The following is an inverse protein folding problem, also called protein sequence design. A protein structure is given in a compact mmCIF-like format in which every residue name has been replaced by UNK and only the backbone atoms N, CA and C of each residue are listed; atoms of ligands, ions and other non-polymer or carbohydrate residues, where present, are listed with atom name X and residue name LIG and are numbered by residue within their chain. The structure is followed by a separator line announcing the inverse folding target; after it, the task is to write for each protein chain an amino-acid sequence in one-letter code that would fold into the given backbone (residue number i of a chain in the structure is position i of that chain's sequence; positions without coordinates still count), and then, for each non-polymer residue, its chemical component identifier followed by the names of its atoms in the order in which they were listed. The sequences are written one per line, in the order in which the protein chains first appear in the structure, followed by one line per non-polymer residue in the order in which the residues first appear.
data_IF_259333126159
#
_entry.id   IF_259333126159
#
_cell.length_a   1.000
_cell.length_b   1.000
_cell.length_c   1.000
_cell.angle_alpha   90.00
_cell.angle_beta   90.00
_cell.angle_gamma   90.00
#
_symmetry.space_group_name_H-M   'P 1'
#
loop_
_entity.id
_entity.type
_entity.pdbx_description
1 polymer ?
#
# COMPACT_ATOMS: atom_id res chain seq x y z
N UNK A 1 -4.38 11.31 18.92
CA UNK A 1 -3.38 12.30 17.58
C UNK A 1 -2.15 11.23 17.01
N UNK A 2 -1.87 10.83 16.49
CA UNK A 2 -0.35 10.47 15.73
C UNK A 2 -0.30 10.21 14.62
N UNK A 3 0.05 11.45 13.24
CA UNK A 3 0.31 10.86 12.26
C UNK A 3 0.48 9.84 11.97
N UNK A 4 0.78 8.71 11.15
CA UNK A 4 1.06 7.60 10.77
C UNK A 4 2.25 7.34 9.84
N UNK A 5 2.92 7.01 10.76
CA UNK A 5 4.72 7.29 10.17
C UNK A 5 4.97 7.33 8.51
N UNK A 6 4.85 8.03 7.62
CA UNK A 6 5.15 8.41 6.20
C UNK A 6 6.34 7.02 6.21
N UNK A 7 5.70 6.34 4.80
CA UNK A 7 6.42 4.93 4.21
C UNK A 7 8.12 5.84 3.86
N UNK A 8 8.68 4.74 4.17
CA UNK A 8 10.22 4.82 3.55
C UNK A 8 11.26 5.62 2.72
N UNK A 9 10.31 5.69 1.54
CA UNK A 9 10.47 5.92 0.42
C UNK A 9 9.98 7.27 -0.44
N UNK A 10 8.35 7.74 0.06
CA UNK A 10 7.74 8.95 0.05
C UNK A 10 8.62 9.70 0.88
N UNK A 11 8.83 9.41 2.21
CA UNK A 11 9.69 10.03 3.48
C UNK A 11 11.19 10.44 2.55
N UNK A 12 11.80 9.63 1.60
CA UNK A 12 12.68 9.91 0.99
C UNK A 12 12.88 10.99 0.25
N UNK A 13 11.80 10.37 -0.58
CA UNK A 13 11.53 12.07 -2.24
C UNK A 13 11.21 13.21 -1.03
N UNK A 14 10.59 13.26 0.01
CA UNK A 14 9.65 14.34 0.82
C UNK A 14 10.93 14.66 1.58
N UNK A 15 11.78 14.26 2.27
CA UNK A 15 12.90 14.42 2.69
C UNK A 15 13.83 15.42 2.12
N UNK A 16 14.38 14.72 0.73
CA UNK A 16 14.92 15.14 -0.31
C UNK A 16 14.91 16.54 -1.43
N UNK A 17 13.38 16.34 -1.46
CA UNK A 17 13.14 17.85 -1.96
C UNK A 17 12.38 18.63 -0.94
N UNK A 18 12.08 18.57 0.31
CA UNK A 18 12.02 19.30 1.56
C UNK A 18 13.32 19.74 1.87
N UNK A 19 14.34 18.88 2.10
CA UNK A 19 15.57 19.54 2.44
C UNK A 19 16.15 20.18 1.14
N UNK A 20 15.90 20.52 -0.22
CA UNK A 20 16.55 21.32 -0.79
C UNK A 20 15.89 22.45 -1.57
N UNK A 21 14.01 22.34 -0.90
CA UNK A 21 13.16 23.46 -1.70
C UNK A 21 11.92 23.28 -0.72
N UNK A 22 11.36 24.43 -0.55
CA UNK A 22 10.65 25.38 0.37
C UNK A 22 9.18 24.16 -0.37
N UNK A 23 8.16 24.30 0.72
CA UNK A 23 6.96 23.29 0.01
C UNK A 23 5.97 24.32 -0.81
N UNK A 24 6.19 25.21 -0.05
CA UNK A 24 4.75 26.64 -1.20
C UNK A 24 6.02 26.86 -2.56
N UNK A 25 7.19 26.33 -2.39
CA UNK A 25 7.82 27.29 -4.18
C UNK A 25 7.19 26.39 -5.28
N UNK A 26 7.12 27.32 -6.73
CA UNK A 26 6.46 26.69 -7.94
C UNK A 26 7.61 25.44 -8.17
N UNK A 27 9.06 25.38 -7.73
CA UNK A 27 9.85 24.45 -7.85
C UNK A 27 9.47 22.79 -7.14
N UNK A 28 9.16 23.10 -5.94
CA UNK A 28 8.53 22.08 -5.01
C UNK A 28 7.42 21.59 -5.98
N UNK A 29 6.15 21.79 -6.60
CA UNK A 29 5.21 21.81 -7.54
C UNK A 29 5.82 21.54 -8.80
N UNK A 30 6.47 21.49 -9.43
CA UNK A 30 7.37 21.37 -10.27
C UNK A 30 8.04 19.65 -10.57
N UNK A 31 8.74 19.66 -8.61
CA UNK A 31 9.80 18.54 -8.44
C UNK A 31 8.54 17.18 -8.41
N UNK A 32 7.42 17.56 -7.78
CA UNK A 32 6.20 16.81 -7.31
C UNK A 32 5.64 16.00 -8.76
N UNK A 33 5.11 17.19 -9.70
CA UNK A 33 4.68 16.65 -10.75
C UNK A 33 5.65 16.10 -11.38
N UNK A 34 7.02 15.88 -11.74
CA UNK A 34 7.96 14.92 -12.38
C UNK A 34 7.99 13.80 -11.54
N UNK A 35 8.09 13.79 -10.46
CA UNK A 35 8.39 12.88 -9.73
C UNK A 35 6.84 11.64 -9.81
N UNK A 36 5.27 12.12 -9.93
CA UNK A 36 4.46 11.49 -10.08
C UNK A 36 4.62 11.45 -11.56
N UNK A 37 5.43 12.06 -12.47
CA UNK A 37 4.95 11.56 -14.27
C UNK A 37 5.86 10.11 -14.28
N UNK A 38 7.16 10.53 -13.84
CA UNK A 38 8.18 9.00 -13.27
C UNK A 38 7.55 7.86 -13.02
N UNK A 39 6.82 7.76 -12.00
CA UNK A 39 6.10 6.82 -10.85
C UNK A 39 4.61 6.55 -12.32
N UNK A 40 3.96 7.22 -12.96
CA UNK A 40 2.83 6.68 -13.52
C UNK A 40 3.52 6.33 -14.93
N UNK A 41 5.04 6.63 -15.59
CA UNK A 41 5.33 5.61 -16.73
C UNK A 41 5.82 4.68 -15.84
N UNK A 42 6.16 4.37 -15.10
CA UNK A 42 7.06 3.15 -14.27
C UNK A 42 6.19 2.27 -13.87
N UNK A 43 4.85 2.93 -13.43
CA UNK A 43 3.97 1.86 -12.76
C UNK A 43 2.51 1.08 -14.15
N UNK A 44 3.19 1.53 -15.39
CA UNK A 44 2.65 0.25 -16.46
C UNK A 44 2.96 -0.74 -16.73
N UNK A 45 4.20 -1.16 -16.40
CA UNK A 45 5.40 -2.11 -15.93
C UNK A 45 5.45 -2.59 -14.52
N UNK A 46 4.18 -2.82 -13.48
CA UNK A 46 4.05 -2.80 -12.64
C UNK A 46 2.91 -3.47 -12.48
N UNK A 47 2.98 -4.69 -11.35
CA UNK A 47 1.22 -5.32 -11.27
C UNK A 47 0.52 -4.60 -9.83
N UNK A 48 -0.54 -5.45 -9.67
CA UNK A 48 -1.23 -4.70 -8.60
C UNK A 48 -1.25 -6.46 -7.71
N UNK A 49 -1.81 -5.99 -6.63
CA UNK A 49 -1.74 -7.09 -5.83
C UNK A 49 -3.04 -8.12 -6.09
N UNK A 50 -2.30 -9.66 -5.68
CA UNK A 50 -4.10 -10.60 -6.37
C UNK A 50 -4.49 -10.85 -5.20
N UNK A 51 -4.44 -10.64 -3.67
CA UNK A 51 -4.89 -10.38 -2.80
C UNK A 51 -4.74 -9.46 -1.86
N UNK A 52 -5.82 -8.83 -1.15
CA UNK A 52 -5.88 -7.97 -0.13
C UNK A 52 -6.09 -8.99 1.40
N UNK A 53 -5.10 -8.66 2.56
CA UNK A 53 -5.70 -8.68 3.66
C UNK A 53 -6.01 -8.05 4.64
N UNK A 54 -7.37 -8.22 5.39
CA UNK A 54 -7.97 -7.20 5.94
C UNK A 54 -8.22 -7.61 7.42
N UNK A 55 -7.76 -6.83 8.68
CA UNK A 55 -8.06 -7.32 9.60
C UNK A 55 -7.58 -6.05 10.77
N UNK A 56 -8.63 -5.97 11.49
CA UNK A 56 -8.30 -5.12 13.03
C UNK A 56 -7.02 -5.15 13.61
N UNK A 57 -6.36 -3.97 14.27
CA UNK A 57 -5.08 -4.41 15.18
C UNK A 57 -5.58 -5.54 16.18
N UNK A 58 -4.76 -6.72 16.51
CA UNK A 58 -4.73 -7.50 17.03
C UNK A 58 -5.65 -8.83 16.87
N UNK A 59 -5.96 -8.85 15.56
CA UNK A 59 -6.66 -9.80 15.03
C UNK A 59 -5.73 -11.28 14.82
N UNK A 60 -4.68 -11.16 14.39
CA UNK A 60 -3.60 -11.99 14.33
C UNK A 60 -2.82 -11.81 12.95
N UNK A 61 -3.18 -10.68 12.29
CA UNK A 61 -2.72 -10.37 10.90
C UNK A 61 -1.30 -10.66 10.50
N UNK A 62 -0.22 -10.36 11.83
CA UNK A 62 1.11 -10.69 12.00
C UNK A 62 1.40 -12.45 11.63
N UNK A 63 0.35 -13.50 12.13
CA UNK A 63 0.47 -14.73 12.50
C UNK A 63 0.35 -15.13 10.88
N UNK A 64 -0.60 -14.33 10.63
CA UNK A 64 -1.41 -14.85 9.20
C UNK A 64 0.36 -14.51 8.07
N UNK A 65 0.61 -13.47 7.91
CA UNK A 65 1.81 -12.94 7.23
C UNK A 65 2.85 -13.65 7.32
N UNK A 66 3.14 -14.23 8.39
CA UNK A 66 4.29 -15.14 9.14
C UNK A 66 4.31 -16.23 8.35
N UNK A 67 3.21 -16.94 8.01
CA UNK A 67 2.36 -18.50 7.71
C UNK A 67 2.26 -18.32 5.94
N UNK A 68 1.93 -16.81 5.41
CA UNK A 68 1.95 -17.13 4.05
C UNK A 68 3.33 -16.90 3.24
N UNK A 69 4.30 -16.41 4.03
CA UNK A 69 5.35 -15.92 3.32
C UNK A 69 6.26 -16.69 3.60
N UNK A 70 5.83 -17.95 4.50
CA UNK A 70 6.50 -19.24 4.12
C UNK A 70 6.14 -20.36 2.68
N UNK A 71 5.22 -20.35 2.10
CA UNK A 71 5.02 -20.68 0.80
C UNK A 71 5.47 -19.90 -0.72
N UNK A 72 6.22 -21.16 -0.89
CA UNK A 72 6.97 -20.62 -2.08
C UNK A 72 6.47 -19.69 -3.46
N UNK A 73 5.20 -19.93 -3.11
CA UNK A 73 4.57 -18.64 -4.45
C UNK A 73 4.25 -17.75 -3.75
N UNK A 74 4.25 -17.40 -2.29
CA UNK A 74 4.12 -16.52 -1.70
C UNK A 74 5.33 -15.57 -1.41
N UNK A 75 5.87 -14.48 -2.09
CA UNK A 75 7.09 -14.12 -1.60
C UNK A 75 6.66 -13.38 -0.50
N UNK A 76 7.83 -12.61 0.40
CA UNK A 76 7.30 -11.25 1.14
C UNK A 76 7.27 -10.26 0.59
N UNK A 77 5.65 -9.56 1.00
CA UNK A 77 4.74 -8.63 0.33
C UNK A 77 4.84 -7.60 1.55
N UNK A 78 4.30 -6.33 0.63
CA UNK A 78 3.98 -5.20 1.83
C UNK A 78 3.00 -5.42 2.36
N UNK A 79 3.11 -4.62 4.04
CA UNK A 79 2.51 -4.33 5.51
C UNK A 79 2.12 -2.77 5.44
N UNK A 80 0.97 -2.13 5.33
CA UNK A 80 0.69 -1.02 6.02
C UNK A 80 1.14 -0.04 5.02
N UNK A 81 0.65 -0.09 3.85
CA UNK A 81 0.35 0.63 2.48
C UNK A 81 0.10 1.99 2.93
N UNK A 82 -1.74 1.75 3.39
CA UNK A 82 -2.63 2.30 3.21
C UNK A 82 -3.09 3.05 2.17
N UNK A 83 -3.31 2.45 1.15
CA UNK A 83 -3.55 3.00 -0.09
C UNK A 83 -5.36 3.61 -0.12
N UNK A 84 -5.95 2.44 0.10
CA UNK A 84 -7.15 2.40 -0.04
C UNK A 84 -7.81 3.55 1.18
N UNK A 85 -7.33 4.42 2.61
CA UNK A 85 -7.72 5.17 3.21
C UNK A 85 -6.62 6.18 3.04
N UNK A 86 -5.57 6.51 3.50
CA UNK A 86 -4.71 7.79 3.78
C UNK A 86 -3.93 8.12 2.67
N UNK A 87 -3.84 7.17 2.07
CA UNK A 87 -3.06 7.41 1.43
C UNK A 87 -3.23 7.18 -0.83
N UNK A 88 -4.90 7.25 -0.71
CA UNK A 88 -5.05 7.05 -1.92
C UNK A 88 -5.34 8.46 -3.28
N UNK A 89 -5.06 9.72 -2.33
CA UNK A 89 -4.40 10.88 -3.46
C UNK A 89 -3.11 11.00 -3.75
N UNK A 90 -2.54 9.69 -3.55
CA UNK A 90 -1.00 9.23 -4.46
C UNK A 90 -1.31 8.74 -5.69
N UNK A 91 -2.89 8.46 -5.87
CA UNK A 91 -3.02 7.58 -7.01
C UNK A 91 -2.50 6.00 -7.42
N UNK A 92 -2.79 5.49 -8.21
CA UNK A 92 -2.66 3.94 -8.69
C UNK A 92 -0.81 4.22 -8.71
N UNK A 93 -0.83 5.30 -9.49
CA UNK A 93 1.38 5.12 -9.92
C UNK A 93 2.09 5.02 -9.07
N UNK A 94 1.46 5.24 -8.09
CA UNK A 94 2.31 5.43 -6.45
C UNK A 94 1.98 3.86 -6.42
N UNK A 95 1.00 3.89 -6.17
CA UNK A 95 0.53 1.83 -5.39
C UNK A 95 1.30 0.87 -5.88
N UNK A 96 1.18 1.00 -7.39
CA UNK A 96 1.94 0.42 -7.57
C UNK A 96 3.49 -0.47 -7.58
N UNK A 97 3.93 0.68 -7.16
CA UNK A 97 5.67 0.57 -6.85
C UNK A 97 5.88 -0.15 -5.77
N UNK A 98 4.87 -0.57 -4.88
CA UNK A 98 5.07 -1.45 -3.63
C UNK A 98 5.12 -3.20 -4.17
N UNK A 99 4.63 -3.46 -5.92
CA UNK A 99 4.77 -4.47 -6.11
C UNK A 99 5.65 -4.92 -7.37
N UNK A 100 5.85 -6.12 -7.72
CA UNK A 100 7.10 -6.11 -8.59
C UNK A 100 6.94 -5.77 -10.12
N UNK A 101 7.98 -6.00 -11.32
CA UNK A 101 7.17 -5.91 -12.26
C UNK A 101 6.80 -6.95 -12.46
N UNK A 102 5.76 -6.82 -14.05
CA UNK A 102 5.39 -7.78 -14.69
C UNK A 102 5.80 -9.14 -14.84
N UNK A 103 7.26 -8.99 -15.56
CA UNK A 103 8.42 -9.83 -15.57
C UNK A 103 9.00 -11.24 -14.55
N UNK A 104 8.82 -10.10 -13.71
CA UNK A 104 9.32 -10.65 -11.93
C UNK A 104 8.22 -11.78 -11.72
N UNK A 105 7.21 -11.35 -11.67
CA UNK A 105 5.98 -12.28 -10.55
C UNK A 105 5.71 -13.36 -11.47
N UNK A 106 6.63 -13.62 -11.94
CA UNK A 106 5.92 -15.11 -12.89
C UNK A 106 4.73 -15.91 -12.14
N UNK A 107 4.75 -16.84 -11.62
CA UNK A 107 3.35 -17.79 -11.11
C UNK A 107 3.86 -17.42 -9.28
N UNK A 108 4.13 -16.40 -9.13
CA UNK A 108 3.63 -15.40 -7.61
C UNK A 108 3.10 -15.05 -7.54
N UNK A 109 1.70 -15.10 -6.33
CA UNK A 109 0.68 -14.48 -5.61
C UNK A 109 1.51 -12.96 -4.96
N UNK A 110 1.02 -11.93 -5.36
CA UNK A 110 1.49 -10.85 -4.44
C UNK A 110 0.53 -10.39 -3.54
N UNK A 111 0.91 -10.07 -2.03
CA UNK A 111 -0.03 -9.36 -1.55
C UNK A 111 -0.18 -7.84 -0.94
N UNK A 112 -1.23 -7.45 -0.41
CA UNK A 112 -0.86 -6.27 0.73
C UNK A 112 -2.12 -6.27 1.78
N UNK A 113 -1.81 -6.43 3.14
CA UNK A 113 -2.09 -6.12 4.43
C UNK A 113 -2.22 -4.83 5.16
N UNK A 114 -3.23 -4.01 5.22
CA UNK A 114 -3.52 -2.79 6.10
C UNK A 114 -5.11 -2.92 6.71
N UNK A 115 -5.32 -2.39 7.76
CA UNK A 115 -6.57 -1.97 8.47
C UNK A 115 -7.48 -1.41 7.22
N UNK A 116 -8.05 -1.50 6.63
CA UNK A 116 -9.06 -0.91 5.63
C UNK A 116 -10.65 -1.53 6.16
N UNK A 117 -10.74 -1.97 7.23
CA UNK A 117 -12.02 -2.40 7.51
C UNK A 117 -13.05 -1.12 8.89
N UNK A 118 -11.97 -0.21 9.08
CA UNK A 118 -12.60 0.70 9.79
C UNK A 118 -12.64 1.65 8.84
N UNK A 119 -12.35 2.04 7.61
CA UNK A 119 -12.45 3.21 6.69
C UNK A 119 -13.51 3.32 5.27
N UNK A 120 -14.27 4.25 5.95
CA UNK A 120 -15.58 3.90 5.04
C UNK A 120 -15.51 3.99 3.73
N UNK A 121 -14.45 4.51 3.04
CA UNK A 121 -14.40 4.47 1.54
C UNK A 121 -13.44 3.52 1.18
N UNK A 122 -12.77 3.01 1.93
CA UNK A 122 -11.62 1.69 1.14
C UNK A 122 -12.60 0.33 0.49
N UNK A 123 -14.15 -0.07 0.87
CA UNK A 123 -14.43 -1.04 -0.36
C UNK A 123 -15.02 -0.36 -1.80
N UNK A 124 -14.97 0.98 -1.53
CA UNK A 124 -15.39 1.60 -2.75
C UNK A 124 -13.82 1.83 -3.64
N UNK A 125 -12.89 2.42 -3.14
CA UNK A 125 -11.74 2.28 -3.51
C UNK A 125 -11.37 1.16 -4.18
N UNK A 126 -11.20 -0.05 -3.62
CA UNK A 126 -10.68 -1.16 -3.48
C UNK A 126 -11.38 -1.88 -4.76
N UNK A 127 -12.81 -1.91 -5.27
CA UNK A 127 -13.56 -2.39 -6.05
C UNK A 127 -13.22 -1.34 -7.54
N UNK A 128 -13.25 0.22 -7.46
CA UNK A 128 -12.51 1.38 -8.48
C UNK A 128 -10.96 0.98 -8.89
N UNK A 129 -10.30 -0.06 -8.15
CA UNK A 129 -8.96 -0.36 -8.67
C UNK A 129 -8.61 -1.62 -8.74
N UNK A 130 -9.10 -2.46 -8.49
CA UNK A 130 -8.86 -3.98 -8.13
C UNK A 130 -9.78 -4.85 -7.89
N UNK A 131 -11.04 -4.56 -8.84
CA UNK A 131 -12.11 -5.26 -9.04
C UNK A 131 -12.37 -6.74 -8.19
N UNK A 132 -11.65 -7.64 -9.04
CA UNK A 132 -11.18 -8.83 -9.14
C UNK A 132 -10.33 -9.26 -7.59
N UNK A 133 -9.89 -8.64 -6.86
CA UNK A 133 -8.72 -9.25 -5.97
C UNK A 133 -9.20 -9.78 -4.99
N UNK A 134 -8.71 -10.93 -4.36
CA UNK A 134 -9.05 -11.54 -3.58
C UNK A 134 -9.11 -10.81 -2.36
N UNK A 135 -10.32 -11.01 -1.12
CA UNK A 135 -10.23 -10.71 -0.19
C UNK A 135 -9.77 -11.50 1.05
N UNK A 136 -9.37 -11.22 2.17
CA UNK A 136 -8.90 -11.86 3.13
C UNK A 136 -9.34 -11.32 4.23
N UNK A 137 -10.35 -11.32 5.16
CA UNK A 137 -10.60 -10.64 6.61
C UNK A 137 -9.97 -11.85 7.39
N UNK A 138 -9.56 -11.41 8.70
CA UNK A 138 -9.37 -12.27 9.75
C UNK A 138 -9.99 -11.11 10.84
N UNK A 139 -10.63 -11.89 11.86
CA UNK A 139 -11.55 -11.59 13.08
C UNK A 139 -11.57 -12.03 14.19
N UNK A 140 -11.22 -11.38 15.46
CA UNK A 140 -11.37 -12.28 16.57
C UNK A 140 -12.71 -11.63 17.33
N UNK A 141 -12.94 -12.00 18.51
CA UNK A 141 -13.84 -11.88 19.09
C UNK A 141 -13.81 -10.41 19.77
N UNK A 142 -14.56 -9.27 19.68
CA UNK A 142 -14.16 -7.78 19.54
C UNK A 142 -14.13 -7.63 21.06
N UNK A 143 -14.31 -8.54 22.26
CA UNK A 143 -13.71 -8.37 23.85
C UNK A 143 -12.15 -8.89 23.47
N UNK A 144 -12.42 -9.79 23.46
CA UNK A 144 -10.68 -10.25 23.29
C UNK A 144 -9.86 -9.67 22.32
N UNK A 145 -9.94 -8.67 21.40
CA UNK A 145 -9.70 -7.58 20.92
C UNK A 145 -8.97 -6.68 21.28
N UNK A 146 -9.77 -5.83 22.49
CA UNK A 146 -10.30 -4.73 22.60
C UNK A 146 -9.14 -4.45 24.29
N UNK A 147 -9.22 -5.66 24.62
CA UNK A 147 -8.48 -5.76 25.81
C UNK A 147 -6.96 -6.16 25.49
#
# INVERSE_FOLDING_TARGET
MNAHKKTHKQKKLEKFVAKKLPPNSSMYSMAKSAYRLSMNTSSKFRTLPDFLIFGESKCGTNSLYANLIEHPKIPSFSKGIHFFDAAFDNGVGWYKQYFPPKWKKKDQLNGESSPYLNYPHSAKRVFSVVPDVKLVAILRNPIDRAY
#
